data_IF_747475279294
#
_entry.id   IF_747475279294
#
_cell.length_a   1.000
_cell.length_b   1.000
_cell.length_c   1.000
_cell.angle_alpha   90.00
_cell.angle_beta   90.00
_cell.angle_gamma   90.00
#
_symmetry.space_group_name_H-M   'P 1'
#
loop_
_entity.id
_entity.type
_entity.pdbx_description
1 polymer ?
#
# COMPACT_ATOMS: atom_id res chain seq x y z
N UNK A 1 7.60 11.43 5.67
CA UNK A 1 7.01 10.66 6.00
C UNK A 1 6.10 10.08 5.08
N UNK A 2 6.20 9.43 4.76
CA UNK A 2 5.14 8.13 3.88
C UNK A 2 3.91 8.02 4.25
N UNK A 3 2.63 8.55 3.65
CA UNK A 3 1.40 8.35 3.99
C UNK A 3 1.15 7.14 3.12
N UNK A 4 0.44 5.81 4.36
CA UNK A 4 0.16 4.74 3.79
C UNK A 4 -1.36 4.31 4.29
N UNK A 5 -1.95 5.06 4.97
CA UNK A 5 -3.54 4.87 5.67
C UNK A 5 -4.01 6.39 4.81
N UNK A 6 -5.73 6.23 5.13
CA UNK A 6 -6.12 7.35 4.85
C UNK A 6 -7.34 7.25 5.69
N UNK A 7 -7.84 8.77 5.97
CA UNK A 7 -8.65 8.51 6.86
C UNK A 7 -9.65 9.28 6.19
N UNK A 8 -11.27 9.11 6.01
CA UNK A 8 -12.56 9.46 5.00
C UNK A 8 -13.31 9.86 6.92
N UNK A 9 -14.87 10.49 6.20
CA UNK A 9 -15.36 10.97 7.13
C UNK A 9 -16.87 10.38 6.91
N UNK A 10 -17.31 9.29 7.67
CA UNK A 10 -18.46 9.23 7.65
C UNK A 10 -19.58 9.20 8.93
N UNK A 11 -20.53 9.71 8.60
CA UNK A 11 -21.43 10.40 9.71
C UNK A 11 -20.82 11.72 10.37
N UNK A 12 -19.74 12.42 10.00
CA UNK A 12 -18.91 12.99 10.97
C UNK A 12 -18.13 11.96 12.17
N UNK A 13 -17.71 11.07 11.99
CA UNK A 13 -16.69 10.02 12.01
C UNK A 13 -15.73 9.58 11.22
N UNK A 14 -14.31 9.69 11.97
CA UNK A 14 -13.16 9.28 11.23
C UNK A 14 -13.21 8.26 10.77
N UNK A 15 -12.96 7.34 10.09
CA UNK A 15 -12.90 5.98 9.58
C UNK A 15 -11.77 5.82 9.30
N UNK A 16 -10.78 4.57 9.07
CA UNK A 16 -9.82 4.23 8.51
C UNK A 16 -9.80 3.44 7.24
N UNK A 17 -9.72 4.01 6.00
CA UNK A 17 -9.46 3.43 4.76
C UNK A 17 -8.10 2.38 4.67
N UNK A 18 -8.11 1.63 5.09
CA UNK A 18 -7.05 0.91 4.61
C UNK A 18 -6.68 0.05 3.39
N UNK A 19 -5.18 -0.73 2.98
CA UNK A 19 -5.15 -1.86 2.03
C UNK A 19 -5.50 -3.54 3.10
N UNK A 20 -6.46 -3.90 2.11
CA UNK A 20 -6.89 -5.09 2.71
C UNK A 20 -6.00 -6.22 2.28
N UNK A 21 -4.92 -6.45 1.66
CA UNK A 21 -3.83 -7.32 1.22
C UNK A 21 -4.78 -8.51 0.71
N UNK A 22 -5.74 -7.98 -0.39
CA UNK A 22 -6.76 -9.24 -0.53
C UNK A 22 -6.34 -10.37 -1.07
N UNK A 23 -6.95 -11.29 -1.22
CA UNK A 23 -6.96 -12.90 -1.84
C UNK A 23 -6.42 -13.00 -2.95
N UNK A 24 -7.14 -12.07 -4.00
CA UNK A 24 -7.54 -11.99 -4.97
C UNK A 24 -6.84 -10.81 -5.03
N UNK A 25 -5.94 -9.96 -5.59
CA UNK A 25 -5.27 -8.52 -5.54
C UNK A 25 -5.24 -8.17 -6.98
N UNK A 26 -6.30 -7.40 -6.90
CA UNK A 26 -6.34 -6.80 -8.65
C UNK A 26 -5.40 -5.97 -9.25
N UNK A 27 -4.71 -5.65 -7.91
CA UNK A 27 -3.53 -4.26 -7.86
C UNK A 27 -2.03 -5.30 -8.32
N UNK A 28 -1.74 -6.63 -8.08
CA UNK A 28 -1.09 -7.57 -8.60
C UNK A 28 -1.09 -7.82 -9.84
N UNK A 29 -2.19 -8.22 -10.21
CA UNK A 29 -2.70 -8.55 -11.52
C UNK A 29 -2.94 -7.37 -12.58
N UNK A 30 -2.52 -6.32 -12.61
CA UNK A 30 -2.74 -5.14 -13.32
C UNK A 30 -1.28 -4.49 -13.26
N UNK A 31 -0.28 -4.98 -12.63
CA UNK A 31 0.97 -4.60 -12.39
C UNK A 31 1.47 -4.88 -13.58
N UNK A 32 2.09 -4.34 -15.00
CA UNK A 32 2.92 -5.17 -15.76
C UNK A 32 4.11 -4.93 -15.55
N UNK A 33 4.91 -4.30 -14.81
CA UNK A 33 6.21 -4.13 -14.39
C UNK A 33 6.71 -5.25 -12.91
N UNK A 34 5.48 -6.40 -12.94
CA UNK A 34 5.79 -7.60 -11.44
C UNK A 34 6.15 -6.65 -10.27
N UNK A 35 6.36 -5.76 -9.82
CA UNK A 35 6.58 -4.74 -8.80
C UNK A 35 5.60 -4.90 -7.64
N UNK A 36 4.24 -5.21 -7.91
CA UNK A 36 3.58 -5.62 -6.92
C UNK A 36 3.12 -7.11 -6.54
N UNK A 37 3.98 -7.61 -5.71
CA UNK A 37 3.63 -8.92 -5.68
C UNK A 37 2.98 -9.55 -4.11
N UNK A 38 2.46 -10.48 -3.97
CA UNK A 38 1.72 -11.10 -2.80
C UNK A 38 2.67 -12.44 -2.42
N UNK A 39 3.02 -11.99 -1.22
CA UNK A 39 3.57 -13.13 0.00
C UNK A 39 2.39 -14.09 -0.25
N UNK A 40 2.86 -15.46 -0.82
CA UNK A 40 2.29 -16.85 -0.22
C UNK A 40 2.39 -17.56 0.86
N UNK A 41 2.91 -16.51 1.50
CA UNK A 41 2.97 -17.39 3.35
C UNK A 41 2.27 -16.60 4.16
N UNK A 42 2.66 -15.07 4.39
CA UNK A 42 1.64 -14.23 5.11
C UNK A 42 0.43 -13.32 4.31
N UNK A 43 0.56 -13.47 3.06
CA UNK A 43 -0.74 -13.00 2.19
C UNK A 43 -0.12 -11.68 2.24
N UNK A 44 1.12 -11.22 2.53
CA UNK A 44 0.98 -9.32 2.49
C UNK A 44 1.23 -9.25 1.21
N UNK A 45 0.20 -8.48 0.22
CA UNK A 45 0.55 -7.26 -1.13
C UNK A 45 1.45 -6.46 -0.76
N UNK A 46 2.35 -6.42 -1.41
CA UNK A 46 4.02 -5.47 -0.81
C UNK A 46 4.15 -5.03 -2.56
N UNK A 47 5.09 -3.57 -2.59
CA UNK A 47 5.16 -3.10 -3.68
C UNK A 47 6.86 -3.28 -3.72
N UNK A 48 7.88 -3.31 -2.52
CA UNK A 48 8.57 -3.47 -1.88
C UNK A 48 9.65 -4.45 -2.56
N UNK A 49 9.14 -5.33 -3.39
CA UNK A 49 9.84 -6.49 -3.87
C UNK A 49 11.48 -5.92 -4.63
N UNK A 50 12.18 -7.03 -4.16
CA UNK A 50 13.69 -6.40 -4.44
C UNK A 50 14.21 -6.92 -5.94
N UNK A 51 13.35 -7.54 -6.86
CA UNK A 51 13.74 -7.94 -8.23
C UNK A 51 12.87 -6.77 -9.32
N UNK A 52 12.25 -6.46 -9.43
CA UNK A 52 11.32 -5.70 -10.10
C UNK A 52 10.61 -4.35 -9.63
N UNK A 53 11.47 -3.49 -10.07
CA UNK A 53 11.27 -1.92 -9.97
C UNK A 53 9.75 -1.20 -10.30
N UNK A 54 8.96 -0.55 -9.53
CA UNK A 54 7.98 0.75 -10.67
C UNK A 54 8.19 1.10 -11.66
N UNK A 55 7.41 1.26 -12.57
CA UNK A 55 7.47 2.51 -13.28
C UNK A 55 7.17 3.60 -14.02
N UNK A 56 5.97 3.48 -12.40
CA UNK A 56 5.35 4.89 -13.19
C UNK A 56 4.21 4.74 -13.64
N UNK A 57 3.48 3.63 -13.88
CA UNK A 57 2.63 3.30 -15.31
C UNK A 57 1.14 4.02 -14.47
N UNK A 58 1.23 3.59 -13.14
CA UNK A 58 -0.23 3.69 -12.16
C UNK A 58 -0.86 3.33 -12.83
N UNK A 59 -1.15 1.56 -13.17
CA UNK A 59 -1.95 0.53 -13.39
C UNK A 59 -2.73 0.39 -11.63
N UNK A 60 -1.69 0.01 -11.07
CA UNK A 60 -2.24 -0.35 -10.02
C UNK A 60 -2.74 0.53 -8.65
N UNK A 61 -2.92 1.93 -8.97
CA UNK A 61 -3.54 3.01 -8.83
C UNK A 61 -5.37 2.55 -9.26
N UNK A 62 -5.06 2.46 -10.53
CA UNK A 62 -6.70 2.49 -11.10
C UNK A 62 -7.49 1.45 -10.73
N UNK A 63 -6.29 0.20 -10.95
CA UNK A 63 -6.97 -1.14 -9.96
C UNK A 63 -7.43 -1.47 -9.05
N UNK A 64 -7.33 -0.73 -8.13
CA UNK A 64 -7.77 -0.72 -6.41
C UNK A 64 -9.23 -0.55 -6.17
N UNK A 65 -10.06 -1.11 -5.99
CA UNK A 65 -11.05 -0.55 -6.05
C UNK A 65 -11.68 -0.01 -4.77
N UNK A 66 -10.29 -0.12 -3.50
CA UNK A 66 -10.77 0.87 -2.47
C UNK A 66 -9.74 1.96 -1.97
N UNK A 67 -9.14 2.37 -3.17
CA UNK A 67 -8.36 3.65 -3.70
C UNK A 67 -7.13 4.14 -2.63
N UNK A 68 -6.49 2.76 -2.46
CA UNK A 68 -5.45 3.03 -1.29
C UNK A 68 -3.97 3.16 -1.66
N UNK A 69 -3.68 3.02 -3.29
CA UNK A 69 -2.74 3.20 -3.32
C UNK A 69 -2.44 4.46 -3.84
N UNK A 70 -1.20 5.14 -3.29
CA UNK A 70 -1.25 6.42 -4.09
C UNK A 70 0.16 6.58 -4.75
N UNK A 71 0.71 7.79 -5.40
CA UNK A 71 2.20 8.50 -5.88
C UNK A 71 2.84 8.28 -4.18
N UNK A 72 3.87 8.38 -4.16
CA UNK A 72 4.88 8.29 -2.98
C UNK A 72 4.98 10.12 -3.73
N UNK A 73 5.58 10.88 -2.60
CA UNK A 73 6.05 12.09 -2.52
C UNK A 73 7.79 11.59 -2.89
N UNK A 74 8.18 10.58 -3.05
CA UNK A 74 9.50 10.69 -3.28
C UNK A 74 9.75 10.64 -5.13
N UNK A 75 10.48 11.32 -5.75
CA UNK A 75 10.49 11.04 -6.85
C UNK A 75 11.61 9.90 -6.86
N UNK A 76 11.45 9.18 -7.52
CA UNK A 76 12.85 7.74 -8.45
C UNK A 76 13.54 8.22 -9.76
N UNK A 77 14.19 8.03 -10.14
CA UNK A 77 15.27 8.38 -11.17
C UNK A 77 15.13 6.61 -11.73
N UNK A 78 15.07 6.36 -13.08
CA UNK A 78 15.30 5.21 -13.90
C UNK A 78 15.99 5.88 -14.78
N UNK A 79 16.88 5.41 -15.34
CA UNK A 79 18.24 6.05 -16.72
C UNK A 79 17.43 7.25 -16.29
N UNK A 80 16.97 7.73 -17.45
CA UNK A 80 16.61 9.21 -18.21
C UNK A 80 15.19 9.94 -17.93
N UNK A 81 14.42 8.82 -17.15
CA UNK A 81 13.19 8.66 -16.71
C UNK A 81 13.09 9.03 -14.67
N UNK A 82 12.11 9.76 -14.37
CA UNK A 82 11.88 10.21 -13.02
C UNK A 82 10.35 10.51 -12.79
N UNK A 83 10.01 9.55 -11.97
CA UNK A 83 8.29 9.15 -11.41
C UNK A 83 8.36 9.34 -10.10
N UNK A 84 7.09 9.58 -9.76
CA UNK A 84 6.71 8.78 -7.95
C UNK A 84 6.37 7.41 -8.35
N UNK A 85 7.28 6.83 -7.18
CA UNK A 85 6.61 5.23 -7.22
C UNK A 85 5.00 4.98 -6.53
N UNK A 86 4.95 4.35 -7.02
CA UNK A 86 3.37 3.83 -6.49
C UNK A 86 3.75 3.14 -5.26
N UNK A 87 2.58 3.94 -4.13
CA UNK A 87 2.92 3.85 -2.63
C UNK A 87 1.57 3.01 -1.96
N UNK A 88 1.54 2.10 -0.89
CA UNK A 88 0.53 1.75 -0.29
C UNK A 88 1.08 1.18 0.96
N UNK A 89 -0.03 0.63 1.80
CA UNK A 89 0.47 -0.11 3.48
C UNK A 89 0.88 -1.25 2.74
N UNK A 90 2.00 -1.17 3.56
CA UNK A 90 3.14 -2.89 3.63
C UNK A 90 3.49 -3.40 4.54
N UNK A 91 2.35 -3.26 5.75
CA UNK A 91 2.35 -4.05 7.31
C UNK A 91 3.50 -3.72 7.67
N UNK A 92 4.45 -2.88 7.35
CA UNK A 92 5.23 -2.12 8.25
C UNK A 92 6.06 -3.17 8.59
N UNK A 93 7.11 -3.97 7.87
CA UNK A 93 7.82 -4.91 8.05
C UNK A 93 9.36 -4.65 8.73
N UNK A 94 9.83 -3.56 9.10
CA UNK A 94 10.37 -3.72 10.30
C UNK A 94 9.74 -3.18 11.71
N UNK A 95 9.12 -3.30 11.76
CA UNK A 95 8.10 -3.42 13.38
C UNK A 95 7.11 -4.16 14.02
N UNK A 96 7.11 -4.55 15.01
CA UNK A 96 6.60 -5.70 15.76
C UNK A 96 5.00 -5.27 15.86
N UNK A 97 4.57 -3.96 15.93
CA UNK A 97 3.51 -3.17 15.53
C UNK A 97 3.39 -2.48 14.67
N UNK A 98 2.25 -2.22 13.54
CA UNK A 98 2.13 -1.15 12.57
C UNK A 98 2.22 0.21 12.82
N UNK A 99 1.92 1.29 12.49
CA UNK A 99 2.54 2.05 13.11
C UNK A 99 1.22 2.89 12.84
N UNK A 100 0.36 2.72 11.83
CA UNK A 100 -0.94 3.31 12.24
C UNK A 100 -1.72 2.67 13.40
N UNK A 101 -1.23 1.37 13.81
CA UNK A 101 -2.06 0.62 15.12
C UNK A 101 -1.32 1.59 16.18
N UNK A 102 -0.18 1.79 16.09
CA UNK A 102 0.49 2.46 17.45
C UNK A 102 -0.06 4.05 17.50
N UNK A 103 -0.28 4.28 16.64
CA UNK A 103 -0.31 6.02 16.39
C UNK A 103 -1.99 6.55 16.64
N UNK A 104 -2.81 5.27 17.05
CA UNK A 104 -4.30 5.35 16.83
C UNK A 104 -4.69 6.24 17.71
N UNK A 105 -5.28 7.33 17.81
CA UNK A 105 -4.94 7.99 19.51
C UNK A 105 -6.86 6.86 19.71
N UNK A 106 -7.62 6.83 18.62
CA UNK A 106 -9.48 6.18 19.70
C UNK A 106 -8.70 4.47 19.59
N UNK A 107 -8.14 3.73 19.35
CA UNK A 107 -7.57 2.41 19.21
C UNK A 107 -8.68 1.81 18.60
N UNK A 108 -9.17 2.36 17.49
CA UNK A 108 -9.78 1.56 16.06
C UNK A 108 -9.07 0.10 15.99
N UNK A 109 -7.90 0.46 15.24
CA UNK A 109 -7.23 -0.77 14.56
C UNK A 109 -6.61 -1.48 15.19
N UNK A 110 -6.71 -2.66 14.87
CA UNK A 110 -5.78 -4.26 15.35
C UNK A 110 -5.05 -4.53 14.47
N UNK A 111 -4.23 -5.41 15.02
CA UNK A 111 -3.40 -6.93 14.54
C UNK A 111 -4.62 -7.99 14.47
N UNK A 112 -5.18 -9.17 13.86
CA UNK A 112 -5.78 -10.15 14.02
C UNK A 112 -4.97 -10.71 13.09
N UNK A 113 -4.92 -11.97 13.85
CA UNK A 113 -4.39 -13.67 12.73
C UNK A 113 -5.86 -14.16 12.34
N UNK A 114 -5.63 -14.49 11.51
CA UNK A 114 -6.70 -15.22 10.59
C UNK A 114 -6.37 -16.46 9.78
#
# INVERSE_FOLDING_TARGET
PKTRIFVDSVINKPVPVVCRHCDDPQCVSACMAGCMQKDPITGIVTNMGHEQKCVGCWMCIMACPYGVISPSFDIVQAGKSEFAQAIKCDFCPNRDTPACVESCPNEVLAVADI
#
